data_IF_068108224558
#
_entry.id   IF_068108224558
#
_cell.length_a   1.000
_cell.length_b   1.000
_cell.length_c   1.000
_cell.angle_alpha   90.00
_cell.angle_beta   90.00
_cell.angle_gamma   90.00
#
_symmetry.space_group_name_H-M   'P 1'
#
loop_
_entity.id
_entity.type
_entity.pdbx_description
1 polymer ?
#
# COMPACT_ATOMS: atom_id res chain seq x y z
N UNK A 1 -17.48 -13.31 4.06
CA UNK A 1 -18.06 -12.42 4.90
C UNK A 1 -18.03 -11.82 4.15
N UNK A 2 -19.32 -10.43 3.81
CA UNK A 2 -19.46 -9.84 2.79
C UNK A 2 -18.64 -8.34 3.25
N UNK A 3 -17.98 -8.15 4.75
CA UNK A 3 -17.16 -7.10 4.92
C UNK A 3 -15.53 -7.27 4.08
N UNK A 4 -15.33 -8.72 4.36
CA UNK A 4 -13.48 -8.81 4.17
C UNK A 4 -13.76 -8.62 2.49
N UNK A 5 -14.34 -9.03 1.79
CA UNK A 5 -14.58 -8.79 -0.09
C UNK A 5 -14.77 -7.25 -0.17
N UNK A 6 -15.70 -6.30 0.24
CA UNK A 6 -15.61 -5.06 0.21
C UNK A 6 -14.54 -4.81 0.41
N UNK A 7 -13.78 -5.01 2.09
CA UNK A 7 -12.31 -4.44 1.94
C UNK A 7 -11.25 -4.62 1.52
N UNK A 8 -10.97 -6.04 0.68
CA UNK A 8 -10.67 -6.18 -0.33
C UNK A 8 -10.73 -5.38 -2.03
N UNK A 9 -11.74 -5.21 -2.44
CA UNK A 9 -12.38 -4.56 -3.59
C UNK A 9 -11.85 -2.95 -3.30
N UNK A 10 -11.99 -2.31 -2.18
CA UNK A 10 -11.45 -1.18 -1.74
C UNK A 10 -10.14 -0.85 -1.88
N UNK A 11 -9.08 -1.91 -1.03
CA UNK A 11 -7.79 -2.33 -1.38
C UNK A 11 -7.54 -1.69 -3.20
N UNK A 12 -8.19 -3.04 -3.94
CA UNK A 12 -7.67 -3.27 -5.33
C UNK A 12 -7.83 -1.81 -5.91
N UNK A 13 -9.04 -1.00 -5.90
CA UNK A 13 -9.17 0.55 -5.92
C UNK A 13 -8.16 1.18 -5.74
N UNK A 14 -8.10 0.93 -4.07
CA UNK A 14 -6.60 2.22 -3.46
C UNK A 14 -5.26 1.91 -4.27
N UNK A 15 -5.04 0.21 -4.69
CA UNK A 15 -3.44 -0.02 -5.24
C UNK A 15 -4.04 0.41 -6.81
N UNK A 16 -4.72 0.37 -6.99
CA UNK A 16 -4.86 1.10 -8.84
C UNK A 16 -4.92 2.67 -9.05
N UNK A 17 -5.48 3.34 -7.64
CA UNK A 17 -5.30 4.77 -7.63
C UNK A 17 -3.65 5.13 -7.50
N UNK A 18 -3.51 4.55 -6.78
CA UNK A 18 -1.62 4.87 -5.95
C UNK A 18 -0.55 4.46 -7.89
N UNK A 19 -1.13 3.15 -8.63
CA UNK A 19 -0.41 2.95 -9.69
C UNK A 19 -0.51 4.00 -10.61
N UNK A 20 -1.49 4.67 -10.98
CA UNK A 20 -2.20 5.78 -11.28
C UNK A 20 -1.12 7.11 -11.16
N UNK A 21 -1.20 7.44 -9.71
CA UNK A 21 -0.54 8.52 -9.44
C UNK A 21 1.63 8.01 -9.76
N UNK A 22 1.96 7.15 -9.73
CA UNK A 22 2.79 6.42 -9.93
C UNK A 22 3.38 6.60 -11.10
N UNK A 23 2.66 6.44 -12.46
CA UNK A 23 2.77 6.69 -13.68
C UNK A 23 2.86 7.77 -14.11
N UNK A 24 2.65 8.62 -13.77
CA UNK A 24 2.96 10.35 -13.72
C UNK A 24 4.82 10.20 -13.65
N UNK A 25 4.76 11.18 -14.66
CA UNK A 25 6.82 11.48 -14.67
C UNK A 25 6.95 12.63 -13.82
N UNK A 26 5.74 13.33 -12.95
CA UNK A 26 6.52 14.44 -11.89
C UNK A 26 5.66 13.74 -10.33
N UNK A 27 5.61 14.20 -9.44
CA UNK A 27 5.53 13.95 -8.09
C UNK A 27 4.25 14.49 -8.01
N UNK A 28 2.97 13.43 -7.79
CA UNK A 28 1.41 14.08 -7.23
C UNK A 28 1.65 15.09 -6.78
N UNK A 29 0.63 16.44 -6.22
CA UNK A 29 0.78 16.85 -5.11
C UNK A 29 0.84 16.14 -3.72
N UNK A 30 2.00 17.08 -3.02
CA UNK A 30 2.25 16.03 -1.70
C UNK A 30 0.54 15.91 -1.27
N UNK A 31 -0.36 16.50 -1.24
CA UNK A 31 -1.50 16.04 -0.38
C UNK A 31 -2.19 15.21 -0.59
N UNK A 32 -2.36 15.21 -1.97
CA UNK A 32 -3.08 13.49 -2.85
C UNK A 32 -2.66 12.39 -2.28
N UNK A 33 -0.57 12.54 -2.62
CA UNK A 33 0.00 11.25 -2.24
C UNK A 33 -0.54 10.72 -0.55
N UNK A 34 -0.39 11.95 0.18
CA UNK A 34 -0.57 11.83 1.52
C UNK A 34 -1.84 11.18 1.93
N UNK A 35 -2.81 11.61 1.70
CA UNK A 35 -3.81 11.60 1.36
C UNK A 35 -4.55 9.61 1.15
N UNK A 36 -3.92 9.25 -0.03
CA UNK A 36 -4.24 8.20 -0.72
C UNK A 36 -3.43 7.12 0.54
N UNK A 37 -1.74 7.54 0.22
CA UNK A 37 -0.95 6.34 1.68
C UNK A 37 -1.89 6.44 2.82
N UNK A 38 -2.58 7.33 3.38
CA UNK A 38 -2.98 7.18 4.69
C UNK A 38 -4.36 6.24 4.57
N UNK A 39 -4.85 6.73 3.77
CA UNK A 39 -6.42 5.92 3.15
C UNK A 39 -5.75 4.24 3.08
N UNK A 40 -4.79 3.91 2.23
CA UNK A 40 -4.28 2.79 2.28
C UNK A 40 -3.75 1.95 3.16
N UNK A 41 -3.07 2.74 4.33
CA UNK A 41 -2.24 2.35 5.40
C UNK A 41 -4.01 1.93 6.41
N UNK A 42 -4.87 2.69 6.36
CA UNK A 42 -5.96 2.17 7.67
C UNK A 42 -6.65 1.32 7.48
N UNK A 43 -7.10 1.08 5.70
CA UNK A 43 -7.49 -0.34 5.35
C UNK A 43 -6.65 -1.55 5.33
N UNK A 44 -5.64 -1.20 5.09
CA UNK A 44 -4.55 -2.57 4.85
C UNK A 44 -4.15 -3.03 6.22
N UNK A 45 -3.88 -2.60 7.08
CA UNK A 45 -3.60 -2.62 8.46
C UNK A 45 -4.41 -3.42 9.28
N UNK A 46 -5.68 -3.22 9.27
CA UNK A 46 -6.58 -4.04 9.80
C UNK A 46 -6.92 -5.49 8.76
N UNK A 47 -7.08 -5.18 7.50
CA UNK A 47 -7.34 -6.17 6.63
C UNK A 47 -6.07 -7.30 7.15
N UNK A 48 -4.81 -7.26 7.07
CA UNK A 48 -3.57 -7.96 6.86
C UNK A 48 -3.58 -8.67 7.97
N UNK A 49 -4.25 -7.84 9.40
CA UNK A 49 -4.23 -8.50 10.47
C UNK A 49 -5.33 -9.46 10.98
N UNK A 50 -6.23 -8.95 10.09
CA UNK A 50 -7.52 -10.10 10.06
C UNK A 50 -7.02 -11.34 9.68
N UNK A 51 -6.83 -11.05 8.16
CA UNK A 51 -6.62 -12.36 7.32
C UNK A 51 -5.68 -13.23 7.74
N UNK A 52 -4.31 -12.74 8.67
CA UNK A 52 -3.61 -13.44 9.23
C UNK A 52 -3.74 -13.93 10.36
N UNK A 53 -4.78 -13.54 10.73
CA UNK A 53 -5.76 -14.44 12.17
C UNK A 53 -6.39 -15.66 11.62
N UNK A 54 -7.23 -15.29 10.35
CA UNK A 54 -8.18 -16.09 9.99
C UNK A 54 -7.63 -17.23 9.10
N UNK A 55 -6.40 -17.13 8.20
CA UNK A 55 -5.90 -18.12 7.14
C UNK A 55 -4.11 -18.23 8.40
N UNK A 56 -3.99 -19.03 9.24
CA UNK A 56 -3.05 -19.13 9.64
C UNK A 56 -1.83 -19.33 8.32
N UNK A 57 -1.93 -20.09 7.55
CA UNK A 57 -1.19 -20.44 6.50
C UNK A 57 -0.69 -18.94 5.71
N UNK A 58 -0.97 -18.20 5.75
CA UNK A 58 -0.85 -16.59 5.63
C UNK A 58 -0.71 -15.52 6.50
N UNK A 59 -0.22 -16.26 7.77
CA UNK A 59 0.06 -15.12 9.10
C UNK A 59 1.43 -14.81 8.55
N UNK A 60 2.14 -15.39 8.16
CA UNK A 60 3.44 -15.26 7.78
C UNK A 60 3.52 -14.23 6.71
N UNK A 61 2.93 -14.19 5.70
CA UNK A 61 3.05 -13.65 4.22
C UNK A 61 2.52 -12.51 5.00
N UNK A 62 1.37 -11.95 5.53
CA UNK A 62 0.84 -10.59 6.21
C UNK A 62 1.48 -10.09 7.21
N UNK A 63 2.52 -11.01 8.08
CA UNK A 63 3.53 -9.79 8.85
C UNK A 63 4.73 -9.56 8.17
N UNK A 64 5.40 -10.00 7.06
CA UNK A 64 6.22 -9.61 6.14
C UNK A 64 5.98 -8.27 5.70
N UNK A 65 4.28 -8.02 4.99
CA UNK A 65 3.67 -7.29 3.90
C UNK A 65 3.33 -6.28 5.10
N UNK A 66 2.81 -6.65 6.33
CA UNK A 66 2.75 -5.22 7.27
C UNK A 66 4.10 -4.55 7.29
N UNK A 67 5.31 -5.10 7.77
CA UNK A 67 6.41 -4.53 8.18
C UNK A 67 7.47 -3.59 7.01
N UNK A 68 6.84 -4.22 5.83
CA UNK A 68 7.45 -3.76 4.55
C UNK A 68 6.88 -2.11 4.11
N UNK A 69 5.53 -2.40 4.29
CA UNK A 69 4.60 -1.17 4.26
C UNK A 69 4.81 -0.18 5.41
N UNK A 70 5.02 -0.83 6.16
CA UNK A 70 5.53 0.42 7.68
C UNK A 70 6.80 1.03 7.44
N UNK A 71 8.18 0.03 6.87
CA UNK A 71 8.90 0.20 6.45
C UNK A 71 9.23 1.40 5.54
N UNK A 72 8.77 1.23 4.72
CA UNK A 72 8.35 2.38 3.18
C UNK A 72 8.07 3.19 3.88
N UNK A 73 6.85 3.60 4.56
CA UNK A 73 6.21 4.47 4.84
C UNK A 73 6.75 5.57 5.74
N UNK A 74 7.89 4.88 6.58
CA UNK A 74 9.41 5.53 7.60
C UNK A 74 9.88 6.25 7.09
N UNK A 75 10.09 5.41 5.94
CA UNK A 75 11.76 6.01 4.83
C UNK A 75 11.14 6.92 4.10
N UNK A 76 10.04 7.04 3.39
CA UNK A 76 9.38 8.09 2.43
C UNK A 76 8.75 9.03 3.38
N UNK A 77 9.05 9.85 3.52
CA UNK A 77 8.27 11.34 4.29
C UNK A 77 8.30 12.30 3.10
N UNK A 78 7.22 13.11 3.39
CA UNK A 78 6.80 14.03 1.99
C UNK A 78 8.06 15.06 1.50
N UNK A 79 9.39 15.52 2.04
CA UNK A 79 10.21 16.19 2.14
C UNK A 79 10.91 15.27 1.13
N UNK A 80 11.48 14.19 1.63
CA UNK A 80 12.17 12.82 0.40
C UNK A 80 11.32 12.41 -0.45
N UNK A 81 10.11 12.31 -0.49
CA UNK A 81 9.25 12.07 -2.05
C UNK A 81 9.47 13.06 -2.84
N UNK A 82 9.21 14.31 -2.72
CA UNK A 82 9.63 15.58 -3.67
C UNK A 82 10.98 15.69 -4.22
N UNK A 83 11.93 15.55 -2.93
CA UNK A 83 13.59 15.28 -3.72
C UNK A 83 13.97 14.13 -4.26
N UNK A 84 13.69 12.71 -4.29
CA UNK A 84 13.80 11.71 -4.92
C UNK A 84 12.88 11.12 -5.51
N UNK A 85 11.80 11.45 -6.32
CA UNK A 85 10.29 11.03 -7.25
C UNK A 85 10.48 10.02 -7.37
N UNK A 86 11.96 9.63 -8.78
CA UNK A 86 12.37 8.38 -9.36
C UNK A 86 12.21 7.54 -8.58
N UNK A 87 13.16 7.27 -7.31
CA UNK A 87 13.43 6.06 -6.12
C UNK A 87 12.16 5.66 -5.87
N UNK A 88 11.46 6.75 -5.56
CA UNK A 88 10.00 6.53 -4.57
C UNK A 88 8.90 5.67 -5.25
N UNK A 89 9.12 6.06 -6.53
CA UNK A 89 8.14 5.32 -7.53
C UNK A 89 8.89 4.17 -7.80
N UNK A 90 10.28 3.84 -7.80
CA UNK A 90 10.77 2.32 -8.08
C UNK A 90 10.05 1.54 -7.41
N UNK A 91 9.94 2.25 -5.69
CA UNK A 91 9.95 1.04 -4.47
C UNK A 91 8.59 1.10 -4.35
N UNK A 92 7.99 2.07 -4.37
CA UNK A 92 6.57 1.82 -4.16
C UNK A 92 5.54 1.19 -5.32
N UNK A 93 6.17 1.04 -6.28
CA UNK A 93 5.44 0.14 -7.58
C UNK A 93 5.51 -1.44 -6.92
N UNK A 94 6.84 -1.81 -6.74
CA UNK A 94 7.70 -2.66 -6.25
C UNK A 94 6.27 -3.31 -5.43
N UNK A 95 6.05 -2.45 -3.79
CA UNK A 95 4.84 -2.63 -2.87
C UNK A 95 3.78 -3.07 -3.60
N UNK A 96 3.08 -1.62 -4.19
CA UNK A 96 1.34 -2.34 -4.77
C UNK A 96 1.86 -3.17 -5.61
N UNK A 97 2.79 -3.91 -6.42
CA UNK A 97 2.53 -5.58 -6.94
C UNK A 97 2.41 -6.57 -5.82
N UNK A 98 3.32 -6.27 -4.63
CA UNK A 98 3.71 -7.35 -3.71
C UNK A 98 1.95 -7.13 -3.01
N UNK A 99 1.35 -6.02 -2.95
CA UNK A 99 0.21 -6.14 -2.15
C UNK A 99 -0.84 -6.88 -3.38
N UNK A 100 -0.46 -6.66 -4.79
CA UNK A 100 -1.82 -7.09 -5.65
C UNK A 100 -1.69 -8.39 -5.65
N UNK A 101 -0.43 -9.35 -5.83
CA UNK A 101 -0.57 -10.18 -5.43
C UNK A 101 -0.98 -11.20 -4.27
N UNK A 102 -0.82 -11.00 -3.00
CA UNK A 102 -1.34 -10.89 -2.18
C UNK A 102 -2.76 -10.96 -1.79
N UNK A 103 -3.31 -9.68 -2.53
CA UNK A 103 -4.81 -9.87 -2.37
C UNK A 103 -5.69 -10.78 -3.64
N UNK A 104 -4.78 -10.89 -4.20
CA UNK A 104 -5.56 -11.90 -5.53
C UNK A 104 -7.10 -11.40 -6.20
#
# INVERSE_FOLDING_TARGET
MPEIEADRQHLHFLLDHMQQVLDHADAASGSVLAQLRWELARRLFPYLTVDGLRNPCRKASCGVLLERVRGHFKTWDSSRIDRDWPAYRREARGLVQSLRLHLG
#
